data_IF_973649637672
#
_entry.id   IF_973649637672
#
_cell.length_a   1.000
_cell.length_b   1.000
_cell.length_c   1.000
_cell.angle_alpha   90.00
_cell.angle_beta   90.00
_cell.angle_gamma   90.00
#
_symmetry.space_group_name_H-M   'P 1'
#
loop_
_entity.id
_entity.type
_entity.pdbx_description
1 polymer ?
#
# COMPACT_ATOMS: atom_id res chain seq x y z
N UNK A 1 -7.13 10.25 3.38
CA UNK A 1 -6.69 8.77 2.17
C UNK A 1 -7.46 8.92 0.96
N UNK A 2 -8.71 8.59 0.45
CA UNK A 2 -9.64 8.72 -0.61
C UNK A 2 -9.23 10.16 -1.14
N UNK A 3 -9.28 11.25 -0.37
CA UNK A 3 -9.61 12.84 -1.20
C UNK A 3 -7.62 12.97 -1.63
N UNK A 4 -7.00 12.21 -1.22
CA UNK A 4 -5.32 12.11 -2.00
C UNK A 4 -5.23 11.48 -3.32
N UNK A 5 -6.34 10.56 -3.14
CA UNK A 5 -6.15 9.79 -4.59
C UNK A 5 -6.62 10.37 -5.61
N UNK A 6 -7.86 11.34 -5.44
CA UNK A 6 -8.74 11.99 -6.61
C UNK A 6 -7.84 12.68 -8.15
N UNK A 7 -6.42 12.68 -7.57
CA UNK A 7 -5.67 14.02 -8.51
C UNK A 7 -4.82 12.61 -8.75
N UNK A 8 -4.81 11.35 -8.85
CA UNK A 8 -3.55 10.87 -8.90
C UNK A 8 -3.60 9.92 -10.53
N UNK A 9 -4.10 10.17 -11.24
CA UNK A 9 -4.16 9.72 -12.42
C UNK A 9 -3.78 11.21 -13.17
N UNK A 10 -4.28 12.05 -12.89
CA UNK A 10 -3.71 13.47 -13.17
C UNK A 10 -2.19 13.93 -13.07
N UNK A 11 -1.24 13.24 -12.06
CA UNK A 11 -0.06 13.16 -11.36
C UNK A 11 0.44 12.38 -12.12
N UNK A 12 -0.13 11.29 -12.30
CA UNK A 12 0.80 10.33 -13.49
C UNK A 12 0.69 10.82 -14.99
N UNK A 13 0.03 11.34 -15.25
CA UNK A 13 -0.33 11.32 -16.64
C UNK A 13 0.52 12.89 -16.93
N UNK A 14 1.02 13.78 -16.30
CA UNK A 14 2.03 14.77 -16.09
C UNK A 14 3.06 14.45 -15.78
N UNK A 15 3.46 13.33 -14.78
CA UNK A 15 5.18 12.87 -14.34
C UNK A 15 5.36 11.95 -16.20
N UNK A 16 4.45 11.05 -16.65
CA UNK A 16 4.99 10.32 -17.65
C UNK A 16 4.72 11.03 -18.80
N UNK A 17 4.16 11.89 -19.20
CA UNK A 17 3.72 12.77 -20.38
C UNK A 17 3.14 12.00 -21.44
N UNK A 18 2.90 10.83 -21.21
CA UNK A 18 2.70 9.84 -22.54
C UNK A 18 3.40 8.93 -23.24
N UNK A 19 4.55 8.75 -22.25
CA UNK A 19 5.44 7.54 -22.05
C UNK A 19 4.73 6.20 -21.71
N UNK A 20 3.49 6.59 -20.80
CA UNK A 20 3.35 5.20 -20.02
C UNK A 20 1.32 5.75 -19.94
N UNK A 21 1.01 4.71 -20.16
CA UNK A 21 -0.50 4.63 -19.94
C UNK A 21 -1.15 4.70 -18.78
N UNK A 22 -1.83 4.90 -17.84
CA UNK A 22 -2.21 4.33 -16.57
C UNK A 22 -2.96 3.72 -16.59
N UNK A 23 -3.38 2.90 -17.52
CA UNK A 23 -3.57 1.40 -17.50
C UNK A 23 -2.74 0.50 -17.52
N UNK A 24 -1.52 1.04 -17.40
CA UNK A 24 -0.32 0.30 -17.44
C UNK A 24 0.22 -0.09 -16.14
N UNK A 25 -0.29 0.48 -15.12
CA UNK A 25 -0.18 0.47 -13.74
C UNK A 25 -0.67 -1.00 -13.21
N UNK A 26 -2.07 -1.81 -13.63
CA UNK A 26 -2.35 -3.24 -13.73
C UNK A 26 -1.60 -3.93 -14.13
N UNK A 27 -0.02 -3.78 -14.26
CA UNK A 27 1.19 -4.60 -14.69
C UNK A 27 2.33 -4.53 -13.13
N UNK A 28 2.06 -3.30 -12.62
CA UNK A 28 2.90 -3.35 -11.43
C UNK A 28 2.34 -3.61 -10.44
N UNK A 29 1.00 -4.37 -10.54
CA UNK A 29 0.03 -4.66 -9.11
C UNK A 29 0.71 -5.86 -7.82
N UNK A 30 0.82 -5.21 -6.91
CA UNK A 30 1.68 -5.87 -5.81
C UNK A 30 0.95 -7.18 -5.06
N UNK A 31 1.89 -8.27 -5.37
CA UNK A 31 1.00 -9.44 -5.11
C UNK A 31 0.97 -9.79 -3.37
N UNK A 32 1.88 -8.75 -2.71
CA UNK A 32 1.83 -9.30 -1.33
C UNK A 32 0.60 -8.49 -0.44
N UNK A 33 -0.17 -7.85 -1.61
CA UNK A 33 -1.41 -7.22 -0.80
C UNK A 33 -2.49 -8.14 -0.28
N UNK A 34 -2.87 -8.41 0.86
CA UNK A 34 -4.06 -9.26 0.92
C UNK A 34 -5.67 -9.07 0.27
N UNK A 35 -5.86 -10.65 -0.13
CA UNK A 35 -6.82 -10.30 -1.09
C UNK A 35 -8.39 -10.02 0.13
N UNK A 36 -9.48 -8.93 -1.05
CA UNK A 36 -10.21 -8.78 -0.68
C UNK A 36 -11.70 -9.63 0.53
N UNK A 37 -12.14 -9.02 1.51
CA UNK A 37 -13.00 -9.59 2.17
C UNK A 37 -14.20 -9.77 2.10
N UNK A 38 -14.91 -9.88 0.55
CA UNK A 38 -15.82 -10.04 -0.28
C UNK A 38 -15.95 -12.07 -0.16
N UNK A 39 -15.47 -12.64 0.17
CA UNK A 39 -15.57 -13.99 0.05
C UNK A 39 -16.90 -14.12 1.39
N UNK A 40 -18.64 -13.71 0.84
CA UNK A 40 -18.59 -14.03 2.42
C UNK A 40 -18.80 -15.62 3.08
N UNK A 41 -18.97 -16.70 1.68
CA UNK A 41 -18.69 -18.19 2.25
C UNK A 41 -17.67 -18.58 3.09
N UNK A 42 -16.55 -17.73 3.62
CA UNK A 42 -15.45 -18.35 4.73
C UNK A 42 -15.27 -17.16 5.60
N UNK A 43 -15.06 -16.05 5.24
CA UNK A 43 -14.29 -15.21 6.65
C UNK A 43 -15.47 -14.51 7.41
N UNK A 44 -15.20 -15.24 8.64
CA UNK A 44 -15.52 -14.37 10.06
C UNK A 44 -15.37 -12.57 9.96
N UNK A 45 -15.74 -11.99 10.58
CA UNK A 45 -15.68 -10.32 10.57
C UNK A 45 -13.96 -10.32 11.60
N UNK A 46 -13.98 -11.18 12.18
CA UNK A 46 -12.70 -11.09 13.17
C UNK A 46 -11.63 -11.26 12.19
N UNK A 47 -11.99 -12.29 11.26
CA UNK A 47 -10.40 -13.17 10.17
C UNK A 47 -10.28 -11.45 9.33
N UNK A 48 -11.79 -10.93 8.62
CA UNK A 48 -11.78 -9.69 7.78
C UNK A 48 -10.91 -8.52 8.44
N UNK A 49 -11.28 -8.62 9.74
CA UNK A 49 -10.67 -7.18 10.65
C UNK A 49 -8.79 -7.47 10.42
N UNK A 50 -8.21 -8.79 10.64
CA UNK A 50 -6.96 -9.25 11.18
C UNK A 50 -6.55 -8.71 9.66
N UNK A 51 -7.46 -9.92 8.40
CA UNK A 51 -6.85 -9.52 7.19
C UNK A 51 -6.55 -7.78 6.64
N UNK A 52 -7.45 -7.17 7.44
CA UNK A 52 -6.76 -5.74 7.05
C UNK A 52 -6.10 -5.18 7.43
N UNK A 53 -5.89 -5.14 9.15
CA UNK A 53 -5.14 -4.88 9.64
C UNK A 53 -3.34 -5.01 8.95
N UNK A 54 -3.36 -6.59 8.82
CA UNK A 54 -2.03 -6.83 8.28
C UNK A 54 -1.85 -6.41 6.97
N UNK A 55 -2.77 -6.47 5.80
CA UNK A 55 -2.92 -5.56 4.24
C UNK A 55 -2.31 -4.17 4.83
N UNK A 56 -2.77 -3.16 5.83
CA UNK A 56 -2.43 -1.59 5.49
C UNK A 56 -0.88 -1.89 6.59
N UNK A 57 -0.76 -2.79 7.22
CA UNK A 57 0.66 -2.79 7.93
C UNK A 57 1.78 -3.30 6.43
N UNK A 58 1.26 -4.11 5.87
CA UNK A 58 2.40 -3.85 4.75
C UNK A 58 1.85 -2.75 3.61
N UNK A 59 0.87 -2.35 3.34
CA UNK A 59 1.07 -1.22 2.99
C UNK A 59 1.99 0.33 3.13
N UNK A 60 2.06 0.30 5.22
CA UNK A 60 2.78 0.80 5.56
C UNK A 60 4.60 0.75 5.06
N UNK A 61 4.69 -0.11 4.82
CA UNK A 61 6.53 -0.85 4.87
C UNK A 61 6.50 -0.11 3.15
N UNK A 62 5.22 -0.86 1.92
CA UNK A 62 5.40 -0.64 0.74
C UNK A 62 5.71 1.27 0.50
N UNK A 63 4.76 1.83 1.16
CA UNK A 63 4.82 3.96 1.15
C UNK A 63 6.73 4.21 1.92
N UNK A 64 7.55 3.36 1.89
CA UNK A 64 8.68 3.53 1.98
C UNK A 64 9.24 3.62 0.72
N UNK A 65 8.89 2.91 -0.26
CA UNK A 65 9.21 2.83 -1.48
C UNK A 65 8.99 4.11 -2.02
N UNK A 66 7.33 4.65 -1.76
CA UNK A 66 6.83 6.02 -2.70
C UNK A 66 7.64 7.04 -1.87
N UNK A 67 8.00 6.83 -0.93
CA UNK A 67 9.21 8.20 0.35
C UNK A 67 10.46 8.21 -0.45
N UNK A 68 10.78 7.45 -1.00
CA UNK A 68 12.21 7.17 -1.73
C UNK A 68 12.10 8.16 -2.70
N UNK A 69 10.68 7.67 -3.44
CA UNK A 69 11.17 8.28 -5.19
C UNK A 69 10.39 9.63 -5.23
N UNK A 70 9.43 9.95 -3.97
CA UNK A 70 9.07 11.11 -3.80
C UNK A 70 9.09 11.71 -2.43
N UNK A 71 10.42 12.24 -1.91
CA UNK A 71 10.81 12.59 -0.09
C UNK A 71 9.93 13.66 -0.31
N UNK A 72 9.68 14.51 -1.02
CA UNK A 72 9.31 16.32 -0.48
C UNK A 72 7.80 16.16 -0.83
N UNK A 73 7.38 14.63 -0.97
CA UNK A 73 5.53 14.84 -0.99
C UNK A 73 4.82 14.80 0.42
N UNK A 74 4.44 15.65 0.54
CA UNK A 74 3.34 15.58 2.07
C UNK A 74 2.29 14.72 2.05
N UNK A 75 1.99 14.13 0.64
CA UNK A 75 0.95 13.54 0.89
C UNK A 75 1.19 12.05 1.38
N UNK A 76 2.43 11.35 0.57
CA UNK A 76 3.42 9.78 1.70
C UNK A 76 2.93 9.61 3.07
N UNK A 77 3.55 11.05 3.78
CA UNK A 77 3.37 11.32 4.79
C UNK A 77 2.09 11.31 5.98
N UNK A 78 1.63 12.08 5.24
CA UNK A 78 -0.04 12.13 5.71
C UNK A 78 -0.77 11.03 5.70
N UNK A 79 -0.71 9.94 4.60
CA UNK A 79 -1.12 8.89 4.24
C UNK A 79 -0.05 7.89 5.28
N UNK A 80 0.74 8.10 5.55
CA UNK A 80 1.60 7.14 6.60
C UNK A 80 0.45 6.96 8.02
N UNK A 81 0.33 8.45 8.50
CA UNK A 81 0.13 8.66 9.59
C UNK A 81 -1.75 8.11 9.81
N UNK A 82 -1.86 8.93 8.80
CA UNK A 82 -4.08 8.42 8.18
C UNK A 82 -3.77 6.98 8.20
N UNK A 83 -3.38 5.78 8.26
CA UNK A 83 -3.02 4.31 7.64
C UNK A 83 -2.87 3.86 9.14
N UNK A 84 -1.83 4.42 9.93
CA UNK A 84 -1.41 4.19 11.33
C UNK A 84 -2.71 4.55 12.49
N UNK A 85 -3.50 5.48 12.39
CA UNK A 85 -4.71 5.57 13.02
C UNK A 85 -6.01 4.84 12.42
N UNK A 86 -6.12 4.35 11.32
CA UNK A 86 -6.97 3.36 10.76
C UNK A 86 -6.48 2.07 11.27
N UNK A 87 -4.88 1.31 11.32
CA UNK A 87 -4.72 -0.01 12.33
C UNK A 87 -5.01 0.37 13.45
N UNK A 88 -4.72 1.59 14.03
CA UNK A 88 -5.56 1.55 15.65
C UNK A 88 -6.93 1.49 15.75
N UNK A 89 -7.60 1.91 15.22
CA UNK A 89 -8.86 2.26 15.42
C UNK A 89 -9.43 0.41 14.95
N UNK A 90 -9.22 0.10 13.78
CA UNK A 90 -9.95 -0.93 13.59
C UNK A 90 -9.56 -2.05 14.72
N UNK A 91 -8.11 -2.51 15.03
CA UNK A 91 -7.80 -3.34 16.26
C UNK A 91 -8.45 -2.44 17.16
N UNK A 92 -8.66 -1.67 17.73
CA UNK A 92 -9.74 -1.10 18.75
C UNK A 92 -10.98 -2.39 18.73
N UNK A 93 -11.72 -2.71 17.71
CA UNK A 93 -12.45 -2.93 17.38
C UNK A 93 -12.30 -4.75 17.34
N UNK A 94 -11.37 -4.94 16.98
CA UNK A 94 -11.21 -6.44 17.11
C UNK A 94 -11.43 -7.00 18.76
N UNK A 95 -11.48 -8.38 18.59
CA UNK A 95 -11.43 -9.23 19.77
C UNK A 95 -10.71 -9.81 19.94
N UNK A 96 -9.93 -10.46 19.29
CA UNK A 96 -8.05 -10.34 19.91
C UNK A 96 -7.01 -9.58 18.64
N UNK A 97 -7.06 -8.54 19.40
CA UNK A 97 -5.77 -7.56 18.35
C UNK A 97 -4.51 -8.25 18.10
N UNK A 98 -4.06 -9.00 19.42
CA UNK A 98 -2.61 -9.67 19.30
C UNK A 98 -2.23 -11.25 18.56
N UNK A 99 -3.43 -11.15 17.59
CA UNK A 99 -3.34 -12.29 16.69
C UNK A 99 -3.29 -11.88 15.09
N UNK A 100 -3.04 -10.09 15.45
CA UNK A 100 -2.39 -9.64 13.92
C UNK A 100 -0.80 -9.96 13.53
N UNK A 101 -0.42 -10.26 12.71
CA UNK A 101 0.64 -10.64 12.20
C UNK A 101 1.39 -9.82 11.59
N UNK A 102 2.50 -9.33 12.31
CA UNK A 102 3.31 -8.19 11.92
C UNK A 102 4.60 -8.96 11.38
N UNK A 103 4.94 -8.06 10.26
CA UNK A 103 6.29 -8.50 9.65
C UNK A 103 7.59 -8.34 10.15
N UNK A 104 8.12 -8.80 10.44
CA UNK A 104 9.57 -9.10 10.76
C UNK A 104 10.34 -8.04 9.82
N UNK A 105 11.48 -7.31 10.24
CA UNK A 105 12.73 -6.53 9.71
C UNK A 105 12.88 -7.02 8.60
N UNK A 106 13.34 -8.30 8.46
CA UNK A 106 13.43 -8.83 7.22
C UNK A 106 12.98 -9.37 5.93
N UNK A 107 11.66 -9.67 6.69
CA UNK A 107 10.25 -9.31 5.57
C UNK A 107 9.82 -7.72 4.87
N UNK A 108 9.89 -6.86 5.99
CA UNK A 108 10.04 -5.59 5.09
C UNK A 108 10.74 -5.42 4.27
N UNK A 109 12.26 -5.71 4.76
CA UNK A 109 13.40 -5.63 3.65
C UNK A 109 13.04 -6.05 2.57
N UNK A 110 12.96 -7.79 2.39
CA UNK A 110 12.37 -8.70 1.73
C UNK A 110 11.51 -8.02 0.52
N UNK A 111 10.48 -7.75 0.96
CA UNK A 111 9.30 -6.76 0.23
C UNK A 111 9.82 -5.70 -0.09
N UNK A 112 10.19 -4.62 0.12
CA UNK A 112 11.50 -3.60 -0.57
C UNK A 112 11.98 -3.92 -1.46
N UNK A 113 12.99 -5.05 -1.49
CA UNK A 113 13.56 -5.60 -2.38
C UNK A 113 12.98 -6.19 -4.15
N UNK A 114 11.72 -7.12 -3.26
CA UNK A 114 11.02 -7.53 -4.48
C UNK A 114 10.54 -6.17 -5.28
N UNK A 115 9.94 -5.47 -4.98
CA UNK A 115 9.60 -4.19 -5.83
C UNK A 115 10.80 -3.24 -6.36
N UNK A 116 11.93 -2.90 -5.50
CA UNK A 116 13.26 -2.37 -6.23
C UNK A 116 13.02 -2.73 -7.67
N UNK A 117 13.75 -1.51 -8.45
CA UNK A 117 14.62 -1.95 -9.75
C UNK A 117 15.54 -0.56 -10.16
N UNK A 118 16.50 -1.36 -10.83
CA UNK A 118 17.77 -0.15 -11.47
C UNK A 118 17.27 0.72 -12.39
N UNK A 119 16.39 0.48 -12.97
CA UNK A 119 15.40 1.67 -13.71
C UNK A 119 14.51 2.85 -13.05
N UNK A 120 14.72 3.88 -13.45
CA UNK A 120 14.19 4.90 -12.24
C UNK A 120 11.90 4.96 -12.99
N UNK A 121 12.29 4.99 -14.07
CA UNK A 121 10.76 4.00 -15.09
C UNK A 121 10.28 3.58 -14.08
N UNK A 122 10.79 2.21 -13.87
CA UNK A 122 9.76 0.94 -13.36
C UNK A 122 9.75 1.27 -11.74
N UNK A 123 10.68 2.30 -11.24
CA UNK A 123 10.65 2.10 -9.80
C UNK A 123 9.12 3.73 -9.35
N UNK A 124 9.40 4.39 -10.31
CA UNK A 124 8.24 5.29 -10.20
C UNK A 124 6.50 4.46 -10.42
N UNK A 125 7.09 3.78 -11.46
CA UNK A 125 5.22 3.35 -11.98
C UNK A 125 5.21 2.10 -10.74
N UNK A 126 6.33 1.26 -10.54
CA UNK A 126 5.01 0.74 -8.36
C UNK A 126 5.34 1.39 -7.78
N UNK A 127 6.04 2.87 -7.57
CA UNK A 127 5.43 4.07 -7.02
C UNK A 127 3.85 4.48 -6.89
N UNK A 128 3.37 4.65 -8.26
CA UNK A 128 1.87 5.39 -8.58
C UNK A 128 1.37 3.76 -8.32
N UNK A 129 1.55 2.61 -8.70
CA UNK A 129 0.92 1.21 -8.13
C UNK A 129 0.50 1.18 -6.39
N UNK A 130 1.45 1.53 -6.24
CA UNK A 130 1.02 1.78 -4.20
C UNK A 130 0.49 2.84 -3.84
N UNK A 131 0.24 3.72 -4.76
CA UNK A 131 -0.80 4.86 -4.65
C UNK A 131 -1.79 5.00 -5.24
#
# INVERSE_FOLDING_TARGET
>A
MLKVLGNHEKEFVEEFKGQAEYHMLDNYKISSLPADCRDKSILSKEACLRRLVEGLQTYLVLLKHVEKEYPSSLHVSQMKISTGQLIGEIKAKMRNPGQVTVLTSSQEEQLLKDIDSPNSFHRKMTAHSIL
#
